data_IF_061352061283
#
_entry.id   IF_061352061283
#
_cell.length_a   1.000
_cell.length_b   1.000
_cell.length_c   1.000
_cell.angle_alpha   90.00
_cell.angle_beta   90.00
_cell.angle_gamma   90.00
#
_symmetry.space_group_name_H-M   'P 1'
#
loop_
_entity.id
_entity.type
_entity.pdbx_description
1 polymer ?
#
# COMPACT_ATOMS: atom_id res chain seq x y z
N UNK A 1 -25.46 -20.10 -50.17
CA UNK A 1 -24.70 -19.01 -49.19
C UNK A 1 -24.77 -20.28 -48.00
N UNK A 2 -23.65 -21.54 -47.67
CA UNK A 2 -23.85 -22.31 -47.04
C UNK A 2 -22.97 -21.72 -45.66
N UNK A 3 -24.00 -22.23 -44.15
CA UNK A 3 -23.79 -21.70 -43.05
C UNK A 3 -22.32 -22.38 -42.93
N UNK A 4 -22.05 -23.41 -43.42
CA UNK A 4 -20.74 -24.03 -43.27
C UNK A 4 -19.64 -23.19 -43.87
N UNK A 5 -19.29 -22.02 -44.44
CA UNK A 5 -18.59 -21.38 -45.54
C UNK A 5 -18.21 -20.17 -44.39
N UNK A 6 -19.69 -19.91 -43.72
CA UNK A 6 -19.66 -18.91 -42.77
C UNK A 6 -18.76 -19.06 -41.63
N UNK A 7 -19.22 -19.87 -41.11
CA UNK A 7 -18.54 -20.89 -39.75
C UNK A 7 -17.16 -21.23 -40.07
N UNK A 8 -16.37 -21.53 -41.54
CA UNK A 8 -15.06 -21.51 -41.41
C UNK A 8 -14.62 -20.39 -41.77
N UNK A 9 -14.88 -18.98 -42.04
CA UNK A 9 -14.61 -18.07 -42.02
C UNK A 9 -14.32 -17.35 -41.06
N UNK A 10 -15.35 -17.61 -39.59
CA UNK A 10 -14.78 -16.94 -38.55
C UNK A 10 -13.77 -17.85 -37.78
N UNK A 11 -13.79 -18.71 -37.95
CA UNK A 11 -12.51 -19.48 -37.30
C UNK A 11 -11.24 -19.75 -37.86
N UNK A 12 -11.01 -18.88 -39.34
CA UNK A 12 -9.93 -19.01 -39.85
C UNK A 12 -9.40 -17.59 -39.62
N UNK A 13 -9.74 -16.82 -38.71
CA UNK A 13 -8.80 -15.20 -37.79
C UNK A 13 -8.57 -15.76 -36.59
N UNK A 14 -8.76 -16.79 -36.26
CA UNK A 14 -7.85 -17.27 -34.90
C UNK A 14 -6.79 -17.43 -35.01
N UNK A 15 -6.03 -16.28 -35.50
CA UNK A 15 -4.51 -16.86 -35.49
C UNK A 15 -4.14 -16.99 -34.22
N UNK A 16 -3.57 -17.76 -33.37
CA UNK A 16 -3.02 -18.15 -32.34
C UNK A 16 -1.70 -17.37 -32.10
N UNK A 17 -1.89 -16.19 -31.03
CA UNK A 17 -1.50 -15.71 -30.98
C UNK A 17 0.45 -15.99 -30.54
N UNK A 18 1.61 -15.64 -30.94
CA UNK A 18 2.45 -16.14 -30.99
C UNK A 18 3.01 -15.45 -29.81
N UNK A 19 4.71 -16.32 -29.51
CA UNK A 19 5.17 -16.13 -28.57
C UNK A 19 4.96 -14.25 -28.19
N UNK A 20 5.44 -13.31 -29.62
CA UNK A 20 5.09 -11.80 -29.67
C UNK A 20 3.77 -11.54 -28.78
N UNK A 21 2.97 -12.35 -29.73
CA UNK A 21 1.55 -11.85 -28.77
C UNK A 21 0.91 -12.33 -27.73
N UNK A 22 1.48 -12.84 -26.99
CA UNK A 22 1.40 -13.35 -25.55
C UNK A 22 1.97 -12.42 -24.74
N UNK A 23 3.28 -11.20 -24.88
CA UNK A 23 4.16 -10.25 -24.37
C UNK A 23 3.55 -9.11 -24.67
N UNK A 24 2.63 -9.25 -26.04
CA UNK A 24 1.54 -7.85 -26.27
C UNK A 24 0.31 -8.07 -25.14
N UNK A 25 -0.05 -9.00 -25.56
CA UNK A 25 -1.57 -8.93 -24.43
C UNK A 25 -1.41 -9.14 -23.21
N UNK A 26 0.15 -9.77 -22.68
CA UNK A 26 0.42 -9.49 -21.01
C UNK A 26 1.03 -8.91 -20.65
N UNK A 27 1.86 -7.83 -21.59
CA UNK A 27 2.91 -6.57 -21.12
C UNK A 27 1.89 -5.39 -20.52
N UNK A 28 0.65 -5.31 -20.60
CA UNK A 28 -0.27 -4.08 -19.80
C UNK A 28 -0.63 -4.78 -18.29
N UNK A 29 -1.05 -6.16 -18.20
CA UNK A 29 -1.21 -6.86 -17.08
C UNK A 29 -0.22 -6.97 -15.76
N UNK A 30 1.03 -7.48 -16.64
CA UNK A 30 2.08 -7.51 -15.73
C UNK A 30 3.18 -5.69 -15.70
N UNK A 31 2.70 -5.01 -16.11
CA UNK A 31 3.28 -3.44 -15.68
C UNK A 31 1.96 -3.17 -14.91
N UNK A 32 0.72 -3.63 -14.91
CA UNK A 32 -0.45 -3.08 -13.84
C UNK A 32 0.34 -3.55 -12.51
N UNK A 33 0.53 -4.78 -12.72
CA UNK A 33 0.99 -5.84 -11.30
C UNK A 33 2.30 -5.30 -10.67
N UNK A 34 3.32 -4.72 -11.70
CA UNK A 34 4.85 -4.16 -11.24
C UNK A 34 4.06 -2.77 -10.18
N UNK A 35 3.27 -2.00 -11.01
CA UNK A 35 3.07 -0.50 -10.43
C UNK A 35 2.20 -0.57 -9.52
N UNK A 36 1.20 -1.41 -8.85
CA UNK A 36 0.84 -1.35 -8.11
C UNK A 36 1.65 -2.05 -6.83
N UNK A 37 2.54 -2.75 -7.50
CA UNK A 37 3.16 -3.51 -6.38
C UNK A 37 3.63 -2.19 -6.08
N UNK A 38 5.09 -1.03 -6.27
CA UNK A 38 5.84 -0.52 -6.78
C UNK A 38 4.99 0.32 -5.66
N UNK A 39 4.31 1.11 -6.13
CA UNK A 39 3.64 1.95 -5.73
C UNK A 39 2.55 2.36 -4.58
N UNK A 40 2.23 0.74 -4.45
CA UNK A 40 2.13 0.36 -2.63
C UNK A 40 2.50 0.15 -1.55
N UNK A 41 3.63 -0.70 -1.71
CA UNK A 41 4.80 -1.22 -1.18
C UNK A 41 5.41 -0.35 -0.72
N UNK A 42 6.01 0.79 -1.55
CA UNK A 42 7.01 1.98 -1.10
C UNK A 42 6.48 2.91 -0.30
N UNK A 43 5.59 3.21 -0.62
CA UNK A 43 4.52 4.45 0.54
C UNK A 43 4.15 3.66 2.29
N UNK A 44 4.12 2.50 1.82
CA UNK A 44 3.07 1.97 2.97
C UNK A 44 4.78 1.55 4.42
N UNK A 45 5.88 1.52 3.71
CA UNK A 45 7.09 1.09 4.39
C UNK A 45 7.07 2.38 4.99
N UNK A 46 6.95 3.51 4.26
CA UNK A 46 7.58 4.87 5.06
C UNK A 46 6.58 4.96 5.70
N UNK A 47 5.23 4.86 5.88
CA UNK A 47 4.52 5.47 7.02
C UNK A 47 4.44 4.10 8.25
N UNK A 48 4.65 3.55 7.96
CA UNK A 48 4.82 2.08 9.18
C UNK A 48 6.57 2.51 10.09
N UNK A 49 7.42 2.82 9.24
CA UNK A 49 8.87 3.52 9.84
C UNK A 49 8.77 5.10 10.24
N UNK A 50 8.16 5.67 9.68
CA UNK A 50 7.34 6.86 10.68
C UNK A 50 6.60 7.13 12.08
N UNK A 51 5.46 5.61 11.81
CA UNK A 51 5.20 5.93 12.88
C UNK A 51 5.70 4.85 14.24
N UNK A 52 6.92 4.02 13.47
CA UNK A 52 7.91 3.13 14.44
C UNK A 52 8.78 4.12 15.01
N UNK A 53 9.07 5.90 14.18
CA UNK A 53 10.20 6.15 14.37
C UNK A 53 9.62 7.77 15.62
N UNK A 54 8.20 7.80 15.49
CA UNK A 54 7.73 9.06 16.10
C UNK A 54 7.26 8.30 17.66
N UNK A 55 7.02 6.43 17.83
CA UNK A 55 7.37 5.93 19.10
C UNK A 55 8.29 6.01 19.54
N UNK A 56 9.57 5.72 19.12
CA UNK A 56 11.06 6.11 18.99
C UNK A 56 11.40 6.67 19.64
N UNK A 57 11.16 8.04 19.02
CA UNK A 57 11.54 9.46 19.46
C UNK A 57 10.79 10.06 21.01
N UNK A 58 9.63 9.40 21.21
CA UNK A 58 8.97 10.03 22.50
C UNK A 58 9.82 8.94 23.57
N UNK A 59 10.53 9.55 24.51
CA UNK A 59 11.13 9.27 25.42
C UNK A 59 10.47 9.79 26.89
N UNK A 60 10.75 9.42 27.94
CA UNK A 60 10.27 10.07 29.55
C UNK A 60 10.86 11.00 29.42
N UNK A 61 9.78 12.37 29.70
CA UNK A 61 10.40 13.13 30.04
C UNK A 61 10.06 14.72 28.63
N UNK A 62 9.36 13.47 28.08
CA UNK A 62 8.47 14.48 26.90
C UNK A 62 7.39 15.16 27.26
N UNK A 63 7.04 16.14 26.52
CA UNK A 63 5.73 16.67 26.61
C UNK A 63 5.01 16.17 25.27
N UNK A 64 3.81 15.74 25.54
CA UNK A 64 3.35 15.71 24.44
C UNK A 64 1.86 15.93 24.74
N UNK A 65 1.10 16.37 23.13
CA UNK A 65 -0.44 16.71 22.54
C UNK A 65 -0.79 15.27 22.18
N UNK A 66 -1.55 15.07 22.87
CA UNK A 66 -2.59 13.58 22.06
C UNK A 66 -3.83 14.14 21.37
N UNK A 67 -4.31 13.82 20.44
CA UNK A 67 -5.28 14.12 19.49
C UNK A 67 -6.06 14.77 19.87
N UNK A 68 -7.19 14.52 21.01
CA UNK A 68 -7.93 14.50 21.64
C UNK A 68 -7.94 16.06 22.69
N UNK A 69 -6.28 16.76 22.39
CA UNK A 69 -6.18 18.19 23.02
C UNK A 69 -5.70 18.22 24.48
N UNK A 70 -5.37 16.62 25.48
CA UNK A 70 -5.09 16.71 26.38
C UNK A 70 -2.88 16.79 26.00
N UNK A 71 -2.45 17.79 27.04
CA UNK A 71 -1.48 18.27 26.70
C UNK A 71 -0.70 17.35 28.31
N UNK A 72 0.19 16.48 28.36
CA UNK A 72 0.71 15.60 29.58
C UNK A 72 2.39 15.67 28.90
N UNK A 73 3.28 15.16 30.60
CA UNK A 73 4.44 14.85 30.20
C UNK A 73 5.02 13.30 30.15
N UNK A 74 5.19 12.67 29.70
CA UNK A 74 6.11 11.03 29.80
C UNK A 74 6.47 10.88 30.73
N UNK A 75 5.94 9.89 31.98
CA UNK A 75 6.59 9.41 32.48
C UNK A 75 7.00 7.87 32.86
N UNK A 76 6.82 7.16 31.76
CA UNK A 76 7.22 5.84 31.21
C UNK A 76 6.42 5.14 30.08
N UNK A 77 7.70 5.17 29.09
CA UNK A 77 7.28 4.49 27.96
C UNK A 77 7.77 2.28 27.70
N UNK A 78 6.61 1.88 27.20
CA UNK A 78 6.50 0.93 27.33
C UNK A 78 6.19 0.10 26.11
N UNK A 79 6.46 -0.92 25.14
CA UNK A 79 6.44 -0.97 24.14
C UNK A 79 5.05 -0.90 22.83
N UNK A 80 4.09 -0.99 23.57
CA UNK A 80 2.57 -0.94 23.68
C UNK A 80 1.88 0.31 23.90
N UNK A 81 3.00 0.54 25.02
CA UNK A 81 1.49 2.04 26.29
C UNK A 81 2.82 2.78 26.93
N UNK A 82 2.10 3.91 26.33
CA UNK A 82 2.76 5.40 27.18
C UNK A 82 1.96 5.67 28.38
N UNK A 83 2.27 6.14 29.62
CA UNK A 83 1.92 6.37 30.65
C UNK A 83 2.34 8.09 30.77
N UNK A 84 1.18 8.55 31.05
CA UNK A 84 1.14 10.47 30.43
C UNK A 84 0.82 10.91 32.12
N UNK A 85 1.61 11.92 32.88
CA UNK A 85 1.10 12.64 33.46
C UNK A 85 0.70 13.63 33.05
N UNK A 86 -0.58 13.88 33.45
CA UNK A 86 -1.66 15.22 32.60
C UNK A 86 -1.53 16.03 33.54
N UNK A 87 -0.84 17.29 33.78
CA UNK A 87 -1.27 18.46 34.96
C UNK A 87 -2.53 19.40 34.66
N UNK A 88 -3.54 18.76 34.78
CA UNK A 88 -4.73 20.15 35.07
C UNK A 88 -4.67 20.93 35.48
N UNK A 89 -4.56 22.21 35.01
CA UNK A 89 -4.76 23.51 35.96
C UNK A 89 -3.17 24.41 35.92
N UNK A 90 -3.32 25.08 34.64
CA UNK A 90 -3.26 26.47 34.56
C UNK A 90 -3.88 27.63 33.34
#
# INVERSE_FOLDING_TARGET
>A
MNYLQLMTALAADVEQPGAAGYLLTFAPLVLILVFFYFFVMKPQKKQERQDKEMRDNIGVGDEIVTNGGIVGLVTQVKDDTVVIETGGDR
#
